data_IF_344086439237
#
_entry.id   IF_344086439237
#
_cell.length_a   1.000
_cell.length_b   1.000
_cell.length_c   1.000
_cell.angle_alpha   90.00
_cell.angle_beta   90.00
_cell.angle_gamma   90.00
#
_symmetry.space_group_name_H-M   'P 1'
#
loop_
_entity.id
_entity.type
_entity.pdbx_description
1 polymer ?
#
# COMPACT_ATOMS: atom_id res chain seq x y z
N UNK A 1 -15.32 10.45 45.92
CA UNK A 1 -14.73 10.85 44.17
C UNK A 1 -13.74 9.82 43.87
N UNK A 2 -14.91 9.28 42.73
CA UNK A 2 -14.60 8.20 42.04
C UNK A 2 -14.59 8.27 40.53
N UNK A 3 -13.31 8.14 40.30
CA UNK A 3 -13.03 8.55 38.61
C UNK A 3 -13.69 7.11 37.89
N UNK A 4 -15.08 7.94 37.07
CA UNK A 4 -15.98 7.22 36.43
C UNK A 4 -14.90 6.56 35.32
N UNK A 5 -14.95 5.21 34.14
CA UNK A 5 -14.48 4.48 33.43
C UNK A 5 -15.85 4.93 32.21
N UNK A 6 -15.01 5.25 31.32
CA UNK A 6 -15.73 5.56 29.61
C UNK A 6 -15.78 4.63 29.18
N UNK A 7 -16.52 3.14 29.56
CA UNK A 7 -16.72 2.41 29.01
C UNK A 7 -18.63 2.89 27.87
N UNK A 8 -18.61 3.20 26.61
CA UNK A 8 -19.77 4.01 26.24
C UNK A 8 -20.31 2.86 25.43
N UNK A 9 -20.87 1.90 26.21
CA UNK A 9 -21.68 1.19 25.24
C UNK A 9 -22.96 1.77 25.31
N UNK A 10 -24.03 2.78 24.18
CA UNK A 10 -24.69 3.08 24.24
C UNK A 10 -25.60 2.35 23.53
N UNK A 11 -26.82 1.57 23.00
CA UNK A 11 -27.17 1.20 22.37
C UNK A 11 -28.26 2.33 22.01
N UNK A 12 -28.36 3.20 21.45
CA UNK A 12 -29.51 4.22 21.00
C UNK A 12 -30.43 4.01 19.90
N UNK A 13 -31.67 3.80 20.33
CA UNK A 13 -33.03 3.68 19.38
C UNK A 13 -32.70 4.84 18.43
N UNK A 14 -33.06 4.47 16.91
CA UNK A 14 -33.71 5.30 15.88
C UNK A 14 -33.09 6.37 14.97
N UNK A 15 -32.00 6.16 15.00
CA UNK A 15 -30.93 6.78 13.89
C UNK A 15 -31.07 5.35 12.94
N UNK A 16 -31.49 5.90 11.89
CA UNK A 16 -31.60 5.08 10.68
C UNK A 16 -29.97 5.26 10.06
N UNK A 17 -28.94 4.46 10.29
CA UNK A 17 -27.66 4.97 9.78
C UNK A 17 -27.50 4.22 8.62
N UNK A 18 -27.20 4.96 7.89
CA UNK A 18 -27.24 4.79 6.48
C UNK A 18 -26.46 3.51 5.77
N UNK A 19 -26.82 2.51 5.14
CA UNK A 19 -25.95 1.06 4.52
C UNK A 19 -25.49 1.07 3.61
N UNK A 20 -24.19 0.61 3.25
CA UNK A 20 -24.13 0.36 1.93
C UNK A 20 -24.32 -0.84 1.48
N UNK A 21 -25.22 -0.97 0.23
CA UNK A 21 -25.48 -2.32 -0.29
C UNK A 21 -24.97 -2.66 -1.34
N UNK A 22 -25.23 -3.74 -2.57
CA UNK A 22 -25.11 -4.08 -3.30
C UNK A 22 -26.35 -4.21 -4.03
N UNK A 23 -26.02 -3.06 -5.32
CA UNK A 23 -27.05 -2.83 -6.28
C UNK A 23 -27.61 -3.40 -6.70
N UNK A 24 -27.58 -4.70 -7.01
CA UNK A 24 -28.52 -5.83 -7.43
C UNK A 24 -29.05 -6.86 -6.23
N UNK A 25 -28.21 -7.43 -5.84
CA UNK A 25 -28.30 -7.96 -4.48
C UNK A 25 -29.07 -7.50 -3.46
N UNK A 26 -28.78 -6.44 -2.87
CA UNK A 26 -29.76 -6.35 -1.80
C UNK A 26 -28.36 -6.27 -0.43
N UNK A 27 -27.25 -6.85 -0.96
CA UNK A 27 -26.56 -7.51 0.43
C UNK A 27 -25.53 -6.28 0.97
N UNK A 28 -25.36 -6.52 2.50
CA UNK A 28 -24.65 -5.25 2.64
C UNK A 28 -23.18 -5.57 2.34
N UNK A 29 -22.64 -4.28 1.95
CA UNK A 29 -21.01 -4.14 1.83
C UNK A 29 -20.81 -3.68 2.76
N UNK A 30 -20.10 -4.83 3.70
CA UNK A 30 -18.86 -4.59 4.93
C UNK A 30 -17.82 -4.24 4.40
N UNK A 31 -16.77 -3.03 5.00
CA UNK A 31 -15.38 -3.14 4.35
C UNK A 31 -15.62 -2.21 3.63
N UNK A 32 -16.78 -1.24 3.42
CA UNK A 32 -16.29 -0.63 2.54
C UNK A 32 -15.44 1.02 3.04
N UNK A 33 -14.64 1.72 2.36
CA UNK A 33 -14.08 2.86 3.04
C UNK A 33 -14.78 3.73 2.48
N UNK A 34 -15.04 5.13 3.65
CA UNK A 34 -15.42 5.95 3.33
C UNK A 34 -14.11 7.14 3.70
N UNK A 35 -14.32 7.85 2.58
CA UNK A 35 -13.68 9.61 2.81
C UNK A 35 -14.27 10.75 2.58
N UNK A 36 -13.59 11.66 3.26
CA UNK A 36 -14.75 13.00 3.27
C UNK A 36 -13.64 13.92 2.09
N UNK A 37 -14.95 15.10 1.77
CA UNK A 37 -14.46 16.05 0.79
C UNK A 37 -13.61 16.24 0.93
N UNK A 38 -12.33 16.06 0.96
CA UNK A 38 -10.75 16.50 1.37
C UNK A 38 -9.98 15.08 0.95
N UNK A 39 -10.69 13.67 0.56
CA UNK A 39 -9.68 12.49 0.28
C UNK A 39 -9.16 12.06 1.41
N UNK A 40 -9.91 12.55 2.71
CA UNK A 40 -8.99 11.92 4.07
C UNK A 40 -10.36 11.04 4.27
N UNK A 41 -9.24 9.69 4.81
CA UNK A 41 -10.19 8.25 5.17
C UNK A 41 -10.87 8.74 6.41
N UNK A 42 -12.21 8.33 6.14
CA UNK A 42 -13.19 8.66 8.06
C UNK A 42 -13.20 7.43 8.51
N UNK A 43 -13.14 6.21 7.93
CA UNK A 43 -12.96 5.06 8.36
C UNK A 43 -13.85 3.59 7.20
N UNK A 44 -14.17 2.81 7.71
CA UNK A 44 -14.72 1.40 6.82
C UNK A 44 -16.18 0.65 7.52
N UNK A 45 -16.76 0.89 6.33
CA UNK A 45 -18.40 0.25 7.05
C UNK A 45 -18.07 -1.00 7.82
N UNK A 46 -19.03 -0.98 8.61
CA UNK A 46 -19.11 -2.24 9.88
C UNK A 46 -19.19 -3.63 8.76
N UNK A 47 -19.86 -4.84 9.10
CA UNK A 47 -19.77 -6.20 8.42
C UNK A 47 -21.22 -6.27 7.91
N UNK A 48 -22.27 -5.02 8.52
CA UNK A 48 -23.73 -4.94 8.36
C UNK A 48 -23.93 -3.92 6.84
N UNK A 49 -22.94 -3.27 6.39
CA UNK A 49 -22.87 -2.17 5.51
C UNK A 49 -22.77 -1.00 6.09
N UNK A 50 -23.18 -0.88 7.88
CA UNK A 50 -23.59 0.39 8.38
C UNK A 50 -22.27 1.49 7.96
N UNK A 51 -22.39 2.77 7.43
CA UNK A 51 -21.18 3.66 7.58
C UNK A 51 -21.11 3.79 9.17
N UNK A 52 -19.28 4.21 9.12
CA UNK A 52 -18.90 5.01 9.99
C UNK A 52 -19.61 6.34 10.56
N UNK A 53 -19.45 6.84 11.96
CA UNK A 53 -19.79 8.66 12.02
C UNK A 53 -19.08 9.05 11.02
N UNK A 54 -19.49 10.12 10.22
CA UNK A 54 -19.59 11.28 9.62
C UNK A 54 -20.26 12.30 10.15
N UNK A 55 -19.08 13.21 10.52
CA UNK A 55 -19.63 15.17 10.57
C UNK A 55 -20.24 15.79 9.52
N UNK A 56 -21.14 16.32 10.21
CA UNK A 56 -21.77 16.92 9.16
C UNK A 56 -20.93 18.16 7.87
N UNK A 57 -19.43 18.04 8.39
CA UNK A 57 -18.69 19.23 8.11
C UNK A 57 -17.74 18.48 6.59
N UNK A 58 -17.78 17.05 6.94
CA UNK A 58 -17.17 16.37 5.81
C UNK A 58 -17.63 15.59 4.69
N UNK A 59 -19.16 16.20 4.47
CA UNK A 59 -19.49 16.08 3.32
C UNK A 59 -19.19 17.01 2.04
N UNK A 60 -19.46 16.54 0.59
CA UNK A 60 -19.70 15.35 0.10
C UNK A 60 -18.92 14.09 0.54
N UNK A 61 -19.33 12.94 0.96
CA UNK A 61 -18.19 11.95 1.64
C UNK A 61 -18.28 11.02 0.16
N UNK A 62 -17.21 10.24 0.02
CA UNK A 62 -17.29 9.10 -1.18
C UNK A 62 -17.10 7.63 -0.24
N UNK A 63 -17.56 6.76 -1.22
CA UNK A 63 -18.24 5.62 -0.32
C UNK A 63 -17.44 4.81 -1.51
N UNK A 64 -15.87 3.88 -1.29
CA UNK A 64 -15.55 3.25 -2.08
C UNK A 64 -15.97 1.34 -1.59
N UNK A 65 -15.55 0.37 -2.61
CA UNK A 65 -15.30 -0.79 -2.19
C UNK A 65 -14.75 -1.36 -3.39
N UNK A 66 -13.82 -2.55 -3.22
CA UNK A 66 -12.75 -3.06 -4.15
C UNK A 66 -13.80 -4.12 -4.97
N UNK A 67 -14.04 -3.68 -6.39
CA UNK A 67 -14.83 -4.41 -7.46
C UNK A 67 -16.05 -3.85 -7.37
N UNK A 68 -16.30 -2.40 -6.98
CA UNK A 68 -17.63 -1.71 -7.23
C UNK A 68 -17.23 -0.45 -7.13
N UNK A 69 -18.05 0.11 -8.41
CA UNK A 69 -18.04 1.90 -8.91
C UNK A 69 -18.13 2.54 -7.56
N UNK A 70 -17.80 3.52 -7.21
CA UNK A 70 -17.76 4.53 -6.01
C UNK A 70 -18.62 5.68 -6.12
N UNK A 71 -19.57 5.64 -5.28
CA UNK A 71 -20.51 6.75 -4.75
C UNK A 71 -20.35 7.82 -4.41
N UNK A 72 -20.88 9.23 -4.49
CA UNK A 72 -20.65 10.26 -3.25
C UNK A 72 -21.94 10.50 -3.24
N UNK A 73 -21.91 11.19 -1.55
CA UNK A 73 -23.01 11.21 -0.98
C UNK A 73 -22.75 12.61 -0.16
N UNK A 74 -24.13 13.00 -0.73
CA UNK A 74 -23.94 14.34 -0.68
C UNK A 74 -24.63 14.99 1.10
N UNK A 75 -25.23 14.04 1.60
CA UNK A 75 -25.29 14.24 3.12
C UNK A 75 -26.13 12.95 4.01
N UNK A 76 -25.98 12.95 5.06
CA UNK A 76 -26.46 11.92 5.56
C UNK A 76 -27.74 11.82 5.52
N UNK A 77 -28.50 11.86 4.70
CA UNK A 77 -30.23 11.48 4.91
C UNK A 77 -30.64 10.42 3.94
N UNK A 78 -29.51 9.88 3.38
CA UNK A 78 -29.45 8.42 2.35
C UNK A 78 -29.64 7.02 3.40
N UNK A 79 -30.97 6.64 3.69
CA UNK A 79 -30.91 5.08 4.37
C UNK A 79 -29.86 4.22 3.70
N UNK A 80 -30.22 4.24 2.38
CA UNK A 80 -28.98 3.22 1.56
C UNK A 80 -28.11 4.02 0.56
N UNK A 81 -27.38 3.79 0.66
CA UNK A 81 -26.48 3.61 -0.89
C UNK A 81 -26.01 2.25 -1.39
N UNK A 82 -26.31 2.59 -2.72
CA UNK A 82 -26.07 1.27 -3.84
C UNK A 82 -24.78 1.18 -4.27
N UNK A 83 -23.95 0.51 -4.38
CA UNK A 83 -22.87 0.29 -4.82
C UNK A 83 -22.94 -0.72 -5.96
N UNK A 84 -22.72 -0.65 -7.57
CA UNK A 84 -22.98 -1.30 -8.60
C UNK A 84 -21.52 -1.98 -8.88
N UNK A 85 -21.66 -3.03 -8.46
CA UNK A 85 -20.62 -4.13 -9.20
C UNK A 85 -19.57 -4.21 -10.48
N UNK A 86 -18.51 -3.86 -9.96
CA UNK A 86 -18.04 -3.89 -11.20
C UNK A 86 -17.10 -5.48 -12.02
N UNK A 87 -17.79 -6.09 -12.95
CA UNK A 87 -17.75 -7.52 -13.38
C UNK A 87 -16.61 -7.27 -14.52
N UNK A 88 -14.83 -8.01 -14.29
CA UNK A 88 -14.16 -8.11 -14.91
C UNK A 88 -14.10 -9.58 -15.34
N UNK A 89 -13.43 -10.21 -16.27
CA UNK A 89 -12.60 -11.37 -15.99
C UNK A 89 -11.80 -11.17 -16.66
N UNK A 90 -10.52 -11.57 -16.21
CA UNK A 90 -8.46 -11.68 -16.34
C UNK A 90 -8.54 -12.90 -17.40
N UNK A 91 -7.90 -12.62 -18.39
CA UNK A 91 -7.55 -13.59 -19.48
C UNK A 91 -7.05 -14.77 -17.90
N UNK A 92 -7.63 -15.63 -19.40
CA UNK A 92 -7.88 -17.50 -19.02
C UNK A 92 -6.41 -17.48 -18.76
N UNK A 93 -5.66 -18.19 -17.43
CA UNK A 93 -4.10 -18.23 -17.26
C UNK A 93 -4.03 -19.82 -17.89
N UNK A 94 -3.38 -20.13 -18.68
CA UNK A 94 -3.35 -21.41 -19.52
C UNK A 94 -2.05 -21.88 -18.79
N UNK A 95 -1.87 -23.27 -17.77
CA UNK A 95 -1.10 -23.82 -17.42
C UNK A 95 -0.26 -24.98 -18.30
N UNK A 96 0.75 -24.90 -18.96
CA UNK A 96 1.58 -25.92 -19.38
C UNK A 96 2.64 -26.71 -17.91
N UNK A 97 1.82 -28.01 -17.50
CA UNK A 97 2.61 -28.23 -16.49
C UNK A 97 4.11 -28.74 -16.50
N UNK A 98 5.00 -28.71 -17.81
CA UNK A 98 5.70 -29.15 -18.01
C UNK A 98 6.73 -28.21 -18.07
N UNK A 99 6.60 -26.98 -18.22
CA UNK A 99 7.03 -26.26 -18.43
C UNK A 99 7.41 -24.46 -17.41
N UNK A 100 6.07 -24.55 -16.59
CA UNK A 100 5.72 -23.21 -16.17
C UNK A 100 5.59 -23.20 -14.49
N UNK A 101 6.77 -22.60 -14.06
CA UNK A 101 6.97 -23.54 -12.81
C UNK A 101 6.71 -21.66 -11.24
N UNK A 102 6.80 -20.96 -12.33
CA UNK A 102 6.49 -19.57 -11.62
C UNK A 102 4.96 -19.05 -11.83
N UNK A 103 4.36 -18.54 -11.28
CA UNK A 103 3.28 -17.34 -11.33
C UNK A 103 4.02 -16.40 -11.36
N UNK A 104 3.46 -15.12 -12.59
CA UNK A 104 4.20 -13.87 -12.72
C UNK A 104 2.84 -13.29 -12.52
N UNK A 105 2.80 -12.17 -11.98
CA UNK A 105 1.45 -11.75 -11.73
C UNK A 105 1.67 -9.57 -11.88
N UNK A 106 1.08 -9.09 -12.76
CA UNK A 106 1.49 -7.23 -12.78
C UNK A 106 0.22 -7.15 -12.12
N UNK A 107 0.40 -5.99 -11.49
CA UNK A 107 -0.48 -5.43 -10.58
C UNK A 107 0.10 -3.64 -10.88
N UNK A 108 -1.53 -2.91 -10.77
CA UNK A 108 -1.47 -1.67 -10.64
C UNK A 108 -2.22 -1.19 -9.54
N UNK A 109 -0.87 0.00 -8.82
CA UNK A 109 -1.29 0.05 -7.36
C UNK A 109 -1.78 1.60 -7.01
N UNK A 110 -2.59 1.73 -6.25
CA UNK A 110 -3.40 2.98 -6.26
C UNK A 110 -3.55 3.14 -4.96
N UNK A 111 -2.29 4.52 -4.42
CA UNK A 111 -2.32 4.68 -2.75
C UNK A 111 -3.13 5.84 -2.51
N UNK A 112 -3.61 5.88 -1.22
CA UNK A 112 -4.08 7.40 -0.70
C UNK A 112 -3.05 7.13 1.07
N UNK A 113 -2.09 7.94 1.23
CA UNK A 113 -1.40 8.03 2.31
C UNK A 113 -1.27 9.42 3.07
N UNK A 114 -1.91 8.84 4.50
CA UNK A 114 -1.67 10.64 5.14
C UNK A 114 -0.42 10.29 6.71
N UNK A 115 0.49 11.25 6.76
CA UNK A 115 1.20 11.87 7.67
C UNK A 115 0.99 12.58 8.26
N UNK A 116 0.57 12.80 9.56
CA UNK A 116 0.14 13.90 10.48
C UNK A 116 1.20 13.99 12.14
N UNK A 117 1.19 14.99 12.33
CA UNK A 117 1.47 15.44 13.15
C UNK A 117 1.04 16.34 14.23
N UNK A 118 1.55 16.87 15.27
CA UNK A 118 0.22 18.27 15.92
C UNK A 118 0.16 18.91 15.29
N UNK A 119 1.00 19.04 14.24
CA UNK A 119 1.18 20.67 13.29
C UNK A 119 0.77 20.81 11.87
N UNK A 120 1.26 19.35 11.65
CA UNK A 120 1.71 19.46 10.37
C UNK A 120 0.86 18.65 9.65
N UNK A 121 0.81 18.04 8.42
CA UNK A 121 -0.39 17.26 7.54
C UNK A 121 0.52 16.80 6.51
N UNK A 122 0.88 15.78 5.88
CA UNK A 122 1.42 15.60 4.48
C UNK A 122 0.60 14.35 3.90
N UNK A 123 -0.02 14.82 2.53
CA UNK A 123 -0.94 13.89 2.12
C UNK A 123 -0.05 13.25 0.78
N UNK A 124 0.10 12.25 0.47
CA UNK A 124 0.75 11.55 -0.58
C UNK A 124 -0.35 10.81 -1.41
N UNK A 125 -0.97 11.15 -3.08
CA UNK A 125 -1.45 10.19 -3.25
C UNK A 125 -0.23 9.63 -4.44
N UNK A 126 -0.51 7.87 -4.82
CA UNK A 126 0.39 7.30 -5.67
C UNK A 126 0.39 6.25 -6.30
N UNK A 127 0.63 6.68 -7.68
CA UNK A 127 0.34 5.33 -7.87
C UNK A 127 1.61 4.42 -8.66
N UNK A 128 1.33 3.52 -8.83
CA UNK A 128 2.51 2.42 -9.47
C UNK A 128 2.13 1.15 -9.85
N UNK A 129 3.44 0.74 -10.84
CA UNK A 129 3.03 -0.29 -11.58
C UNK A 129 3.63 -1.16 -10.56
N UNK A 130 2.96 -2.72 -10.19
CA UNK A 130 4.23 -3.91 -9.26
C UNK A 130 4.07 -4.78 -9.95
N UNK A 131 5.25 -5.97 -9.47
CA UNK A 131 5.10 -7.00 -10.20
C UNK A 131 5.61 -7.93 -8.65
N UNK A 132 4.92 -9.20 -8.95
CA UNK A 132 4.82 -10.18 -8.20
C UNK A 132 5.46 -11.78 -8.83
N UNK A 133 6.22 -12.33 -7.88
CA UNK A 133 6.85 -13.79 -8.42
C UNK A 133 6.40 -15.33 -7.89
N UNK A 134 5.53 -15.98 -7.79
CA UNK A 134 5.24 -17.21 -7.12
C UNK A 134 5.80 -18.30 -7.64
N UNK A 135 7.02 -18.81 -6.78
CA UNK A 135 6.88 -20.20 -7.14
C UNK A 135 5.98 -21.11 -6.71
N UNK A 136 5.84 -21.78 -7.72
CA UNK A 136 5.15 -23.49 -7.58
C UNK A 136 5.53 -23.97 -6.38
N UNK A 137 4.88 -24.59 -5.55
CA UNK A 137 5.18 -25.42 -4.51
C UNK A 137 6.37 -26.56 -4.73
N UNK A 138 7.14 -26.60 -4.08
CA UNK A 138 8.11 -28.19 -4.11
C UNK A 138 9.47 -27.25 -5.34
N UNK A 139 9.63 -26.42 -5.96
CA UNK A 139 10.78 -26.11 -6.42
C UNK A 139 11.76 -25.06 -6.02
N UNK A 140 12.14 -25.70 -5.12
CA UNK A 140 13.51 -24.80 -4.35
C UNK A 140 14.50 -24.00 -4.77
N UNK A 141 14.77 -23.55 -6.35
CA UNK A 141 15.66 -22.87 -6.97
C UNK A 141 15.54 -21.62 -7.07
N UNK A 142 13.82 -21.51 -6.99
CA UNK A 142 13.69 -19.84 -6.82
C UNK A 142 12.54 -19.13 -5.71
N UNK A 143 13.26 -18.08 -5.64
CA UNK A 143 12.91 -17.58 -4.44
C UNK A 143 10.88 -16.76 -4.27
N UNK A 144 11.32 -16.01 -5.98
CA UNK A 144 10.68 -15.33 -6.04
C UNK A 144 10.51 -14.16 -4.95
N UNK A 145 9.49 -13.38 -5.69
CA UNK A 145 8.98 -12.10 -4.69
C UNK A 145 7.27 -11.90 -4.53
N UNK A 146 6.92 -12.16 -2.95
CA UNK A 146 5.45 -11.86 -2.50
C UNK A 146 5.57 -10.50 -2.42
N UNK A 147 6.48 -9.55 -1.92
CA UNK A 147 6.30 -8.06 -2.11
C UNK A 147 6.26 -7.39 -3.39
N UNK A 148 5.92 -6.42 -3.41
CA UNK A 148 5.35 -5.87 -4.44
C UNK A 148 6.92 -4.88 -5.00
N UNK A 149 7.55 -5.59 -5.96
CA UNK A 149 8.49 -5.03 -6.42
C UNK A 149 7.69 -3.87 -6.93
N UNK A 150 8.41 -2.69 -7.29
CA UNK A 150 7.90 -1.15 -8.38
C UNK A 150 8.25 -1.08 -9.28
N UNK A 151 7.94 -1.46 -10.53
CA UNK A 151 8.12 -1.00 -11.90
C UNK A 151 8.31 0.28 -12.21
N UNK A 152 7.75 1.34 -12.15
CA UNK A 152 7.49 2.45 -12.08
C UNK A 152 6.10 3.49 -10.84
N UNK A 153 6.81 4.67 -10.62
CA UNK A 153 5.93 5.33 -9.55
C UNK A 153 5.69 6.68 -10.11
N UNK A 154 4.45 6.93 -9.64
CA UNK A 154 4.45 8.51 -9.49
C UNK A 154 3.57 9.30 -8.28
N UNK A 155 4.17 10.10 -7.56
CA UNK A 155 3.66 10.34 -6.46
C UNK A 155 3.33 11.47 -6.00
N UNK A 156 2.63 12.40 -5.58
CA UNK A 156 1.79 13.55 -5.06
C UNK A 156 1.40 14.19 -3.90
N UNK A 157 2.46 14.71 -3.40
CA UNK A 157 2.58 15.09 -2.16
C UNK A 157 1.76 17.04 -1.83
N UNK A 158 1.03 16.66 -0.96
CA UNK A 158 0.32 18.24 -0.35
C UNK A 158 0.27 17.77 0.91
N UNK A 159 1.41 19.25 1.54
CA UNK A 159 2.07 19.71 2.42
C UNK A 159 1.10 20.93 3.21
N UNK A 160 0.47 20.68 4.50
CA UNK A 160 -0.44 21.25 5.29
C UNK A 160 0.53 21.85 6.34
N UNK A 161 0.61 23.22 7.16
CA UNK A 161 1.46 23.31 8.21
C UNK A 161 -0.03 23.99 9.63
N UNK A 162 0.33 24.08 10.88
CA UNK A 162 0.00 24.60 11.74
C UNK A 162 -0.49 26.17 11.47
N UNK A 163 0.09 26.97 10.99
CA UNK A 163 -0.13 28.23 9.71
C UNK A 163 -1.04 28.78 8.69
N UNK A 164 -1.56 27.14 8.54
CA UNK A 164 -2.40 27.22 6.91
C UNK A 164 -1.59 27.42 5.82
N UNK A 165 -0.12 27.53 6.10
CA UNK A 165 0.67 27.49 4.53
C UNK A 165 0.24 25.72 3.97
N UNK A 166 -0.39 25.76 3.19
CA UNK A 166 -0.57 24.70 1.94
C UNK A 166 0.52 24.69 0.68
N UNK A 167 1.44 23.97 0.60
CA UNK A 167 2.78 23.64 -0.46
C UNK A 167 2.51 22.24 -1.36
N UNK A 168 2.91 22.44 -2.36
CA UNK A 168 2.56 20.98 -3.02
C UNK A 168 4.09 20.42 -3.46
N UNK A 169 4.51 18.96 -4.26
CA UNK A 169 5.57 18.79 -4.54
C UNK A 169 4.93 17.02 -5.29
N UNK A 170 6.17 16.72 -6.36
CA UNK A 170 5.97 15.52 -7.15
C UNK A 170 7.19 14.77 -6.04
N UNK A 171 7.77 15.26 -5.28
CA UNK A 171 9.39 14.63 -4.37
C UNK A 171 8.88 14.97 -3.01
N UNK A 172 9.27 13.55 -1.59
CA UNK A 172 9.61 13.90 -0.95
C UNK A 172 10.76 12.98 0.35
N UNK A 173 11.84 13.04 0.42
CA UNK A 173 12.66 12.40 0.61
C UNK A 173 12.20 11.41 1.98
N UNK A 174 11.03 11.44 2.52
CA UNK A 174 10.62 10.43 3.78
C UNK A 174 9.63 9.74 3.18
N UNK A 175 9.78 8.40 3.12
CA UNK A 175 8.80 7.74 3.16
C UNK A 175 7.32 6.84 4.51
N UNK A 176 6.51 6.83 3.56
CA UNK A 176 5.60 6.79 5.18
C UNK A 176 4.33 5.90 4.53
N UNK A 177 4.43 5.08 3.53
CA UNK A 177 3.35 4.58 3.40
C UNK A 177 3.81 2.90 3.60
N UNK A 178 2.31 1.85 3.70
CA UNK A 178 2.56 0.54 3.92
C UNK A 178 2.44 0.08 2.74
N UNK A 179 1.76 0.88 1.66
CA UNK A 179 1.93 -0.16 0.31
C UNK A 179 2.70 -0.64 0.08
N UNK A 180 3.82 -0.67 0.17
CA UNK A 180 4.88 -1.35 -0.29
C UNK A 180 5.40 -2.62 0.02
N UNK A 181 4.57 -2.86 1.18
CA UNK A 181 4.83 -4.09 1.95
C UNK A 181 3.41 -4.88 2.07
N UNK A 182 2.83 -4.17 1.55
CA UNK A 182 1.39 -5.10 1.15
C UNK A 182 1.76 -6.37 0.16
N UNK A 183 1.94 -7.58 0.63
CA UNK A 183 2.47 -9.04 -0.47
C UNK A 183 1.19 -9.64 -0.47
N UNK A 184 1.27 -10.44 -1.68
CA UNK A 184 0.27 -11.16 -1.64
C UNK A 184 0.25 -12.57 -1.58
N UNK A 185 -0.66 -12.93 -1.01
CA UNK A 185 -1.13 -14.36 -0.35
C UNK A 185 -0.53 -15.51 -1.87
N UNK A 186 -0.27 -16.93 -1.26
CA UNK A 186 0.04 -18.06 -2.47
C UNK A 186 -1.59 -18.83 -2.37
N UNK A 187 -1.62 -19.63 -1.17
CA UNK A 187 -2.72 -21.13 -1.18
C UNK A 187 -2.92 -20.47 0.14
N UNK A 188 -4.24 -20.17 0.13
CA UNK A 188 -5.12 -20.20 1.51
C UNK A 188 -6.11 -21.01 1.48
N UNK A 189 -6.09 -22.29 2.58
CA UNK A 189 -7.36 -22.70 2.79
C UNK A 189 -8.74 -22.28 2.83
N UNK A 190 -9.57 -23.17 2.74
CA UNK A 190 -11.22 -22.26 2.43
C UNK A 190 -12.08 -22.92 3.45
N UNK A 191 -12.94 -22.38 4.57
CA UNK A 191 -13.12 -22.56 5.52
C UNK A 191 -14.49 -23.84 4.61
N UNK A 192 -14.70 -24.46 5.03
CA UNK A 192 -15.42 -25.86 4.81
C UNK A 192 -16.84 -25.66 4.25
N UNK A 193 -17.42 -24.71 4.84
CA UNK A 193 -18.70 -24.23 4.21
C UNK A 193 -18.59 -23.27 2.88
N UNK A 194 -17.57 -23.30 2.67
CA UNK A 194 -17.74 -22.37 1.00
C UNK A 194 -17.09 -23.19 0.03
N UNK A 195 -17.11 -24.40 0.25
CA UNK A 195 -16.66 -25.47 -0.75
C UNK A 195 -17.41 -25.67 -2.03
N UNK A 196 -18.56 -26.07 -1.27
CA UNK A 196 -19.69 -26.74 -2.10
C UNK A 196 -20.70 -25.95 -2.32
N UNK A 197 -20.64 -24.73 -1.44
CA UNK A 197 -21.64 -23.79 -1.47
C UNK A 197 -21.63 -22.54 -2.85
N UNK A 198 -22.39 -22.79 -3.38
CA UNK A 198 -22.71 -21.20 -4.39
C UNK A 198 -22.75 -20.05 -4.10
N UNK A 199 -23.40 -19.80 -2.77
CA UNK A 199 -23.27 -18.65 -2.51
C UNK A 199 -23.19 -19.31 -0.85
N UNK A 200 -22.05 -18.52 0.07
CA UNK A 200 -22.10 -18.42 1.13
C UNK A 200 -21.29 -17.92 2.07
N UNK A 201 -21.26 -17.67 3.75
CA UNK A 201 -21.00 -16.04 4.32
C UNK A 201 -20.34 -17.12 5.43
N UNK A 202 -19.12 -17.11 6.25
CA UNK A 202 -18.52 -18.05 6.93
C UNK A 202 -17.68 -16.40 7.79
N UNK A 203 -17.51 -16.88 8.93
CA UNK A 203 -16.75 -15.85 9.78
C UNK A 203 -16.01 -16.77 10.52
N UNK A 204 -14.49 -16.60 10.77
CA UNK A 204 -13.49 -16.87 11.61
C UNK A 204 -13.34 -16.26 12.87
N UNK A 205 -13.85 -16.74 13.69
CA UNK A 205 -13.20 -16.01 15.41
C UNK A 205 -11.57 -16.17 16.02
N UNK A 206 -11.40 -14.60 15.87
CA UNK A 206 -9.84 -15.04 16.94
C UNK A 206 -10.25 -14.72 18.45
N UNK A 207 -9.18 -14.68 19.05
CA UNK A 207 -9.60 -14.69 20.66
C UNK A 207 -10.71 -13.65 21.20
N UNK A 208 -10.73 -12.76 20.81
CA UNK A 208 -11.61 -11.59 20.82
C UNK A 208 -12.12 -10.87 20.07
N UNK A 209 -12.44 -10.83 18.99
CA UNK A 209 -13.32 -10.05 17.71
C UNK A 209 -13.10 -11.10 16.31
N UNK A 210 -14.00 -11.13 15.18
CA UNK A 210 -14.18 -11.50 14.28
C UNK A 210 -12.55 -11.33 13.33
N UNK A 211 -11.61 -12.34 13.06
CA UNK A 211 -10.61 -12.24 12.43
C UNK A 211 -11.12 -12.22 10.38
N UNK A 212 -11.86 -12.99 10.28
CA UNK A 212 -11.72 -13.19 8.90
C UNK A 212 -13.54 -13.46 8.60
N UNK A 213 -13.74 -12.69 7.67
CA UNK A 213 -14.99 -12.25 6.95
C UNK A 213 -14.81 -12.96 5.65
N UNK A 214 -15.38 -14.22 5.62
CA UNK A 214 -15.72 -14.99 4.10
C UNK A 214 -16.73 -14.73 3.47
N UNK A 215 -17.04 -14.53 2.04
CA UNK A 215 -18.17 -14.02 1.31
C UNK A 215 -17.55 -14.54 0.14
N UNK A 216 -18.46 -15.80 -0.71
CA UNK A 216 -18.51 -16.91 -1.82
C UNK A 216 -20.18 -16.12 -2.30
N UNK A 217 -19.77 -15.57 -3.79
CA UNK A 217 -21.10 -15.43 -4.67
C UNK A 217 -20.53 -15.81 -5.92
N UNK A 218 -21.01 -17.58 -6.67
CA UNK A 218 -20.72 -18.14 -7.55
C UNK A 218 -18.93 -18.19 -7.70
N UNK A 219 -18.47 -18.02 -8.43
CA UNK A 219 -16.72 -18.12 -8.55
C UNK A 219 -16.04 -16.94 -7.67
N UNK A 220 -16.82 -15.88 -7.18
CA UNK A 220 -16.25 -14.64 -6.27
C UNK A 220 -16.22 -15.35 -4.98
N UNK A 221 -14.90 -15.13 -4.62
CA UNK A 221 -14.85 -15.13 -3.07
C UNK A 221 -14.27 -13.61 -2.60
N UNK A 222 -14.76 -13.44 -2.01
CA UNK A 222 -14.37 -11.68 -1.00
C UNK A 222 -13.66 -12.55 0.23
N UNK A 223 -12.72 -12.24 0.97
CA UNK A 223 -12.53 -12.05 2.40
C UNK A 223 -11.76 -10.85 2.25
N UNK A 224 -12.19 -10.54 4.49
CA UNK A 224 -11.96 -9.40 4.79
C UNK A 224 -11.16 -9.73 6.24
N UNK A 225 -10.47 -9.21 6.24
CA UNK A 225 -9.24 -9.51 7.73
C UNK A 225 -8.49 -8.79 8.20
N UNK A 226 -9.36 -8.59 9.62
CA UNK A 226 -8.34 -7.81 10.73
C UNK A 226 -7.52 -8.52 11.07
N UNK A 227 -6.32 -8.03 10.66
CA UNK A 227 -5.08 -8.56 10.93
C UNK A 227 -4.34 -8.37 12.01
N UNK A 228 -5.23 -7.50 13.39
CA UNK A 228 -4.82 -7.51 14.52
C UNK A 228 -5.51 -7.54 15.52
N UNK A 229 -6.91 -8.78 15.20
CA UNK A 229 -7.43 -9.38 16.05
C UNK A 229 -7.31 -10.37 16.53
N UNK A 230 -6.04 -11.18 15.82
CA UNK A 230 -5.32 -12.57 16.61
C UNK A 230 -3.73 -12.09 16.01
N UNK A 231 -2.92 -12.69 16.83
CA UNK A 231 -2.01 -12.73 16.46
C UNK A 231 -1.06 -14.00 15.23
N UNK A 232 -2.47 -15.28 14.79
CA UNK A 232 -2.52 -16.06 14.06
C UNK A 232 -2.42 -15.27 12.69
N UNK A 233 -3.41 -14.20 12.86
CA UNK A 233 -4.07 -13.56 11.68
C UNK A 233 -3.21 -12.55 10.72
N UNK A 234 -2.14 -12.48 11.39
CA UNK A 234 -0.65 -11.86 10.73
C UNK A 234 -0.40 -12.82 9.51
N UNK A 235 -0.11 -14.10 9.48
CA UNK A 235 0.32 -14.57 8.43
C UNK A 235 -0.68 -14.18 6.58
N UNK A 236 -1.80 -13.17 7.18
CA UNK A 236 -2.30 -12.73 6.14
C UNK A 236 -1.40 -11.20 5.32
N UNK A 237 -0.53 -10.82 6.23
CA UNK A 237 0.66 -10.16 5.62
C UNK A 237 1.93 -10.70 5.99
N UNK A 238 2.66 -11.68 6.07
CA UNK A 238 4.00 -12.21 6.24
C UNK A 238 4.45 -11.30 6.50
N UNK A 239 4.88 -10.37 5.54
CA UNK A 239 5.71 -8.84 4.81
C UNK A 239 5.83 -8.23 5.97
N UNK A 240 4.27 -7.83 6.93
CA UNK A 240 4.62 -7.20 7.56
C UNK A 240 4.87 -7.49 9.76
N UNK A 241 5.00 -8.85 9.32
CA UNK A 241 5.15 -9.20 10.40
C UNK A 241 6.31 -8.88 11.47
N UNK A 242 7.53 -8.36 10.71
CA UNK A 242 8.37 -7.59 11.33
C UNK A 242 8.29 -6.23 11.81
N UNK A 243 7.18 -5.60 11.37
CA UNK A 243 6.81 -4.41 12.12
C UNK A 243 6.11 -4.29 13.29
N UNK A 244 4.89 -5.70 13.62
CA UNK A 244 4.52 -5.64 14.75
C UNK A 244 5.34 -5.70 16.04
N UNK A 245 6.52 -5.83 15.63
CA UNK A 245 7.41 -6.01 17.24
C UNK A 245 7.88 -4.64 17.21
N UNK A 246 8.17 -3.74 16.40
CA UNK A 246 9.01 -2.32 16.50
C UNK A 246 8.35 -1.34 17.79
N UNK A 247 8.56 -0.45 17.59
CA UNK A 247 8.51 0.93 18.45
C UNK A 247 6.93 1.73 17.96
N UNK A 248 6.61 1.32 16.62
CA UNK A 248 5.46 1.31 15.62
C UNK A 248 4.30 0.73 16.54
N UNK A 249 3.02 1.61 16.87
CA UNK A 249 1.74 0.91 17.35
C UNK A 249 1.05 1.36 15.83
N UNK A 250 0.07 -0.19 16.06
CA UNK A 250 -0.50 -0.42 14.49
C UNK A 250 -2.25 0.09 15.50
N UNK A 251 -3.46 0.63 15.28
CA UNK A 251 -4.44 0.80 15.99
C UNK A 251 -5.31 0.34 14.67
N UNK A 252 -5.01 0.23 13.68
CA UNK A 252 -5.73 -0.93 12.78
C UNK A 252 -4.91 -1.59 11.76
N UNK A 253 -5.16 -2.53 10.94
CA UNK A 253 -4.78 -3.27 10.05
C UNK A 253 -5.58 -4.31 8.86
N UNK A 254 -6.52 -3.71 8.27
CA UNK A 254 -7.52 -4.43 7.52
C UNK A 254 -7.48 -4.64 6.27
N UNK A 255 -7.52 -5.78 5.74
CA UNK A 255 -7.16 -6.20 4.36
C UNK A 255 -8.10 -7.04 3.41
N UNK A 256 -8.48 -6.68 2.39
CA UNK A 256 -9.52 -7.37 1.46
C UNK A 256 -9.24 -7.45 0.31
N UNK A 257 -9.04 -9.13 0.36
CA UNK A 257 -8.61 -9.60 -0.99
C UNK A 257 -9.72 -10.23 -1.64
N UNK A 258 -9.93 -9.90 -3.31
CA UNK A 258 -11.24 -10.01 -4.00
C UNK A 258 -10.43 -11.21 -4.92
N UNK A 259 -10.96 -12.30 -5.07
CA UNK A 259 -10.72 -13.33 -5.97
C UNK A 259 -11.86 -14.07 -6.74
N UNK A 260 -11.64 -14.47 -7.94
CA UNK A 260 -12.35 -14.83 -9.35
C UNK A 260 -11.84 -16.56 -9.30
N UNK A 261 -12.78 -17.08 -9.48
CA UNK A 261 -12.60 -18.87 -10.05
C UNK A 261 -11.12 -18.98 -9.58
N UNK A 262 -10.86 -18.90 -8.31
CA UNK A 262 -9.57 -19.23 -7.67
C UNK A 262 -9.71 -20.30 -6.39
N UNK A 263 -10.68 -21.18 -6.75
CA UNK A 263 -11.21 -21.90 -5.70
C UNK A 263 -10.97 -23.58 -6.33
N UNK A 264 -9.57 -24.09 -5.83
CA UNK A 264 -8.79 -25.35 -6.18
C UNK A 264 -9.18 -26.36 -5.31
N UNK A 265 -10.20 -27.20 -5.28
CA UNK A 265 -10.45 -28.06 -4.32
C UNK A 265 -10.86 -27.67 -2.69
N UNK A 266 -10.11 -27.28 -1.97
CA UNK A 266 -9.86 -26.81 -0.60
C UNK A 266 -9.29 -25.62 -0.18
N UNK A 267 -8.81 -24.56 -1.10
CA UNK A 267 -7.91 -23.45 -1.00
C UNK A 267 -8.20 -22.97 -2.31
N UNK A 268 -7.57 -21.55 -1.67
CA UNK A 268 -8.14 -20.39 -2.80
C UNK A 268 -6.83 -20.22 -3.31
N UNK A 269 -6.18 -19.87 -4.52
CA UNK A 269 -4.84 -19.99 -5.56
C UNK A 269 -4.94 -18.04 -6.17
N UNK A 270 -3.82 -17.83 -5.37
CA UNK A 270 -3.29 -16.68 -5.62
C UNK A 270 -3.40 -16.38 -8.00
N UNK A 271 -3.39 -17.61 -8.37
CA UNK A 271 -4.05 -16.93 -9.42
C UNK A 271 -5.63 -16.33 -9.96
N UNK A 272 -6.26 -16.85 -9.12
CA UNK A 272 -7.71 -16.18 -9.17
C UNK A 272 -7.68 -15.13 -8.70
N UNK A 273 -6.42 -14.04 -7.60
CA UNK A 273 -6.38 -12.97 -7.15
C UNK A 273 -6.70 -11.53 -7.96
N UNK A 274 -7.98 -11.31 -8.29
CA UNK A 274 -8.56 -9.72 -8.54
C UNK A 274 -7.85 -9.04 -8.15
N UNK A 275 -8.13 -8.79 -6.65
CA UNK A 275 -7.44 -7.45 -6.36
C UNK A 275 -7.06 -7.67 -4.51
N UNK A 276 -6.65 -6.40 -4.30
CA UNK A 276 -6.14 -5.88 -2.73
C UNK A 276 -7.16 -4.93 -2.10
N UNK A 277 -7.46 -4.43 -1.34
CA UNK A 277 -7.56 -3.62 -0.70
C UNK A 277 -7.38 -3.40 0.65
N UNK A 278 -6.20 -2.38 1.62
CA UNK A 278 -5.85 -2.16 2.57
C UNK A 278 -6.08 -0.81 3.38
N UNK A 279 -6.80 -1.10 4.30
CA UNK A 279 -6.56 0.35 4.96
C UNK A 279 -5.35 -0.17 6.34
N UNK A 280 -4.62 0.66 6.78
CA UNK A 280 -3.38 0.90 7.79
C UNK A 280 -3.56 1.83 8.73
N UNK A 281 -3.51 2.21 9.25
CA UNK A 281 -3.60 3.40 10.63
C UNK A 281 -2.63 2.88 11.95
N UNK A 282 -1.38 3.50 12.01
CA UNK A 282 -0.14 3.60 12.81
C UNK A 282 0.36 4.64 13.69
N UNK A 283 0.87 4.59 14.66
CA UNK A 283 1.48 5.55 15.13
C UNK A 283 3.05 5.56 15.76
N UNK A 284 3.58 6.78 16.20
CA UNK A 284 4.87 6.34 16.55
C UNK A 284 5.43 7.52 16.93
N UNK A 285 6.99 7.66 17.33
CA UNK A 285 7.28 8.72 17.78
C UNK A 285 8.90 8.66 16.99
N UNK A 286 9.21 10.17 16.67
CA UNK A 286 10.63 10.72 15.67
C UNK A 286 11.14 9.45 14.79
N UNK A 287 12.98 9.64 15.11
CA UNK A 287 13.65 8.79 14.23
C UNK A 287 13.45 7.53 13.51
N UNK A 288 11.78 6.67 13.72
CA UNK A 288 11.85 5.33 13.83
C UNK A 288 11.51 5.70 11.70
N UNK A 289 10.67 4.34 11.51
CA UNK A 289 10.77 3.95 10.30
C UNK A 289 11.09 4.38 9.08
N UNK A 290 10.21 5.94 9.47
CA UNK A 290 9.72 7.25 8.18
C UNK A 290 10.84 8.31 8.58
N UNK A 291 11.75 8.50 9.67
CA UNK A 291 12.41 9.36 9.86
C UNK A 291 12.29 10.67 9.71
N UNK A 292 10.63 11.02 10.22
CA UNK A 292 9.94 12.00 9.92
C UNK A 292 9.96 13.20 11.20
N UNK A 293 10.40 14.19 10.83
CA UNK A 293 10.55 15.33 12.34
C UNK A 293 11.41 15.14 13.36
N UNK A 294 11.20 16.38 14.35
CA UNK A 294 12.24 15.76 15.26
C UNK A 294 12.30 14.73 16.09
N UNK A 295 13.37 14.30 16.94
CA UNK A 295 13.34 13.36 17.75
C UNK A 295 12.88 13.51 19.02
N UNK A 296 11.68 12.00 18.78
CA UNK A 296 10.43 11.96 20.16
C UNK A 296 9.65 13.04 19.78
N UNK A 297 8.62 13.24 18.45
CA UNK A 297 7.82 13.56 17.90
C UNK A 297 6.95 13.00 17.89
N UNK A 298 5.53 12.89 18.21
CA UNK A 298 4.36 11.42 17.76
C UNK A 298 4.00 12.23 16.06
N UNK A 299 3.96 10.90 15.71
CA UNK A 299 3.27 10.88 14.20
C UNK A 299 2.42 9.72 14.34
N UNK A 300 1.16 10.61 13.22
CA UNK A 300 0.30 9.05 12.71
C UNK A 300 0.36 9.21 11.32
N UNK A 301 0.01 7.98 10.98
CA UNK A 301 0.38 7.27 9.70
C UNK A 301 -0.83 6.97 9.11
N UNK A 302 -1.63 7.27 8.45
CA UNK A 302 -2.91 6.53 7.60
C UNK A 302 -2.44 6.00 6.05
N UNK A 303 -2.46 4.87 5.79
CA UNK A 303 -2.32 4.25 4.37
C UNK A 303 -3.80 3.57 4.51
N UNK A 304 -4.41 3.81 2.68
CA UNK A 304 -5.15 2.84 2.38
C UNK A 304 -4.77 3.14 0.58
N UNK A 305 -4.50 1.62 0.11
CA UNK A 305 -4.34 1.30 -1.02
C UNK A 305 -5.04 0.27 -1.82
N UNK A 306 -5.39 -0.02 -3.18
CA UNK A 306 -5.99 -0.21 -3.55
C UNK A 306 -5.20 -1.71 -4.96
N UNK A 307 -4.51 -2.68 -4.55
CA UNK A 307 -4.25 -3.42 -6.04
C UNK A 307 -4.93 -3.77 -6.97
N UNK A 308 -4.59 -3.46 -7.89
CA UNK A 308 -5.63 -4.23 -8.87
C UNK A 308 -4.49 -4.77 -10.27
N UNK A 309 -5.17 -6.40 -10.20
CA UNK A 309 -4.31 -7.33 -10.97
C UNK A 309 -4.38 -7.10 -12.54
N UNK A 310 -3.83 -6.50 -13.18
CA UNK A 310 -3.55 -6.54 -14.91
C UNK A 310 -3.48 -7.62 -15.53
N UNK A 311 -2.30 -8.48 -14.89
CA UNK A 311 -2.35 -9.73 -16.16
C UNK A 311 -1.55 -10.55 -15.02
N UNK A 312 -1.64 -12.21 -15.55
CA UNK A 312 -0.99 -12.80 -14.43
C UNK A 312 -0.94 -14.23 -15.93
N UNK A 313 0.32 -14.62 -15.46
CA UNK A 313 1.28 -15.56 -16.60
C UNK A 313 2.02 -16.48 -15.87
N UNK A 314 1.88 -17.69 -16.18
CA UNK A 314 2.83 -18.89 -15.58
C UNK A 314 3.71 -18.68 -16.80
N UNK A 315 5.19 -18.51 -15.63
CA UNK A 315 6.42 -18.44 -16.40
C UNK A 315 7.12 -19.50 -16.21
N UNK A 316 8.34 -19.89 -17.06
CA UNK A 316 9.44 -20.56 -17.24
C UNK A 316 10.34 -20.22 -16.08
N UNK A 317 11.31 -21.08 -15.13
CA UNK A 317 12.37 -20.55 -14.26
C UNK A 317 13.57 -19.83 -14.91
N UNK A 318 13.59 -19.96 -16.37
CA UNK A 318 14.49 -19.48 -17.17
C UNK A 318 14.27 -17.74 -17.49
N UNK A 319 12.58 -17.54 -17.60
CA UNK A 319 11.97 -16.41 -17.71
C UNK A 319 12.47 -15.65 -16.41
N UNK A 320 11.81 -15.90 -15.07
CA UNK A 320 11.71 -15.88 -14.28
C UNK A 320 13.15 -15.13 -13.29
N UNK A 321 14.36 -15.80 -14.18
CA UNK A 321 15.56 -15.04 -13.55
C UNK A 321 15.94 -14.04 -14.68
N UNK A 322 15.14 -13.94 -15.85
CA UNK A 322 15.49 -12.99 -16.62
C UNK A 322 15.16 -11.82 -15.82
N UNK A 323 13.81 -12.33 -15.49
CA UNK A 323 12.85 -10.70 -14.67
C UNK A 323 13.72 -10.31 -13.40
N UNK A 324 14.17 -11.09 -12.79
CA UNK A 324 14.92 -10.84 -11.48
C UNK A 324 15.72 -9.98 -12.12
N UNK A 325 16.80 -10.01 -13.37
CA UNK A 325 17.57 -9.38 -13.67
C UNK A 325 17.60 -7.92 -14.15
N UNK A 326 16.30 -7.68 -14.58
CA UNK A 326 15.72 -6.97 -16.12
C UNK A 326 15.68 -5.41 -15.55
N UNK A 327 16.52 -4.39 -16.37
CA UNK A 327 16.49 -3.58 -15.91
C UNK A 327 14.92 -2.48 -16.14
N UNK A 328 14.46 -1.90 -15.18
CA UNK A 328 13.38 -1.62 -15.79
C UNK A 328 13.33 -0.03 -16.81
N UNK A 329 14.41 0.44 -17.42
CA UNK A 329 14.79 1.63 -18.19
C UNK A 329 14.43 1.14 -19.65
N UNK A 330 14.23 -0.28 -19.64
CA UNK A 330 13.51 -0.43 -21.41
C UNK A 330 12.09 -0.27 -21.53
N UNK A 331 10.89 -0.27 -20.27
CA UNK A 331 9.74 -0.17 -20.55
C UNK A 331 9.01 0.75 -19.49
N UNK A 332 8.87 1.88 -20.15
CA UNK A 332 8.41 2.57 -19.65
C UNK A 332 6.51 2.54 -18.86
N UNK A 333 6.32 1.68 -17.83
CA UNK A 333 5.30 1.26 -17.28
C UNK A 333 3.89 2.06 -16.99
N UNK A 334 4.87 3.40 -16.89
CA UNK A 334 3.77 4.37 -16.77
C UNK A 334 2.94 5.12 -17.83
N UNK A 335 2.99 4.46 -19.10
CA UNK A 335 2.28 4.40 -20.68
C UNK A 335 1.21 3.47 -20.78
N UNK A 336 1.08 2.19 -19.48
CA UNK A 336 0.56 1.33 -19.82
C UNK A 336 -0.83 1.65 -19.64
N UNK A 337 -1.67 1.02 -19.93
CA UNK A 337 -3.51 1.57 -20.20
C UNK A 337 -3.70 0.84 -18.75
N UNK A 338 -4.65 1.89 -17.61
CA UNK A 338 -5.20 1.00 -15.83
C UNK A 338 -5.95 0.36 -16.91
N UNK A 339 -6.07 -0.98 -15.77
CA UNK A 339 -7.44 -1.97 -15.68
C UNK A 339 -8.57 -1.62 -15.43
N UNK A 340 -9.50 -1.20 -16.29
CA UNK A 340 -10.86 -1.37 -16.29
C UNK A 340 -11.12 -0.74 -14.95
N UNK A 341 -11.48 -1.54 -13.94
CA UNK A 341 -12.11 -1.74 -12.54
C UNK A 341 -10.96 -0.47 -11.95
N UNK A 342 -9.74 0.23 -12.25
CA UNK A 342 -9.15 1.23 -11.30
C UNK A 342 -10.29 2.75 -11.51
N UNK A 343 -10.73 3.34 -10.74
CA UNK A 343 -12.11 4.13 -10.85
C UNK A 343 -11.63 5.68 -11.13
N UNK A 344 -12.31 6.14 -11.85
CA UNK A 344 -11.53 7.64 -11.55
C UNK A 344 -11.21 8.31 -10.76
N UNK A 345 -10.06 9.46 -10.78
CA UNK A 345 -9.78 10.26 -9.26
C UNK A 345 -10.57 11.14 -9.03
N UNK A 346 -10.62 11.39 -7.65
CA UNK A 346 -11.23 12.19 -7.44
C UNK A 346 -11.17 13.33 -7.81
N UNK A 347 -11.61 14.80 -7.84
CA UNK A 347 -11.41 16.09 -8.17
C UNK A 347 -10.29 16.66 -7.50
N UNK A 348 -10.22 16.21 -6.08
CA UNK A 348 -9.04 16.90 -5.42
C UNK A 348 -7.99 16.37 -5.41
N UNK A 349 -7.88 15.14 -6.10
CA UNK A 349 -6.60 14.04 -6.23
C UNK A 349 -6.38 14.78 -7.59
N UNK A 350 -7.30 14.70 -8.51
CA UNK A 350 -7.15 15.42 -9.94
C UNK A 350 -6.31 16.68 -9.90
N UNK A 351 -6.59 17.60 -8.97
CA UNK A 351 -6.71 18.76 -8.42
C UNK A 351 -5.11 19.30 -8.42
N UNK A 352 -4.64 17.95 -7.08
CA UNK A 352 -3.47 17.92 -6.73
C UNK A 352 -2.40 17.58 -7.83
N UNK A 353 -2.51 16.82 -8.26
CA UNK A 353 -1.71 16.64 -9.70
C UNK A 353 -1.53 17.61 -10.63
N UNK A 354 -2.73 18.18 -10.72
CA UNK A 354 -2.52 19.21 -11.51
C UNK A 354 -1.66 20.53 -11.18
N UNK A 355 -1.79 20.98 -9.89
CA UNK A 355 -0.95 21.57 -8.90
C UNK A 355 0.44 21.58 -8.79
N UNK A 356 0.73 20.33 -9.12
CA UNK A 356 2.14 19.47 -9.25
C UNK A 356 2.63 19.33 -10.78
N UNK A 357 1.79 19.48 -11.64
CA UNK A 357 2.11 19.42 -12.93
C UNK A 357 2.68 20.71 -13.03
N UNK A 358 1.95 22.05 -12.69
CA UNK A 358 2.16 23.60 -12.71
C UNK A 358 3.54 23.91 -12.24
N UNK A 359 4.38 23.15 -11.65
CA UNK A 359 5.28 23.56 -10.84
C UNK A 359 6.48 23.90 -12.01
N UNK A 360 6.95 24.75 -12.48
CA UNK A 360 8.14 25.08 -13.45
C UNK A 360 9.54 24.77 -12.47
N UNK A 361 9.66 23.16 -12.97
CA UNK A 361 10.97 22.51 -12.04
C UNK A 361 12.36 23.38 -12.94
N UNK A 362 12.32 23.81 -13.88
CA UNK A 362 13.11 24.03 -14.56
C UNK A 362 13.41 26.06 -13.99
N UNK A 363 12.71 26.80 -13.98
CA UNK A 363 12.48 28.10 -13.17
C UNK A 363 13.13 27.82 -11.79
N UNK A 364 12.31 27.02 -10.87
CA UNK A 364 13.05 26.53 -9.66
C UNK A 364 14.55 26.17 -9.21
N UNK A 365 15.07 25.18 -10.56
CA UNK A 365 16.08 24.97 -10.20
C UNK A 365 17.57 26.33 -11.38
N UNK A 366 16.73 27.01 -11.69
CA UNK A 366 17.85 28.25 -12.25
C UNK A 366 18.08 29.27 -11.55
N UNK A 367 16.55 29.58 -10.63
CA UNK A 367 16.53 30.33 -9.55
C UNK A 367 16.85 30.04 -8.09
N UNK A 368 17.34 28.89 -7.76
CA UNK A 368 18.18 27.95 -7.04
C UNK A 368 19.49 28.06 -7.09
N UNK A 369 20.55 29.39 -6.41
CA UNK A 369 22.04 29.56 -6.35
C UNK A 369 22.41 28.13 -6.02
N UNK A 370 23.38 27.55 -6.99
CA UNK A 370 24.25 26.45 -6.80
C UNK A 370 25.22 26.71 -5.58
N UNK A 371 25.13 25.23 -4.42
CA UNK A 371 26.12 25.67 -2.96
C UNK A 371 27.63 25.57 -3.66
N UNK A 372 28.26 26.51 -3.52
CA UNK A 372 29.25 26.99 -4.07
C UNK A 372 30.18 25.87 -3.83
N UNK A 373 30.06 25.00 -2.08
CA UNK A 373 31.17 24.30 -1.87
C UNK A 373 30.76 23.32 -1.96
N UNK A 374 29.54 22.88 -3.06
CA UNK A 374 29.19 21.41 -3.80
C UNK A 374 29.69 21.83 -5.24
N UNK A 375 29.84 23.01 -5.99
CA UNK A 375 30.08 23.04 -6.85
C UNK A 375 31.76 22.54 -7.75
N UNK A 376 31.57 22.04 -8.24
CA UNK A 376 33.83 21.60 -8.63
C UNK A 376 34.05 20.43 -8.27
N UNK A 377 32.92 19.32 -7.19
CA UNK A 377 32.97 17.94 -6.93
C UNK A 377 32.53 17.55 -8.59
N UNK A 378 33.74 16.89 -9.46
CA UNK A 378 33.19 16.17 -10.58
C UNK A 378 32.85 14.62 -10.17
N UNK A 379 31.36 14.84 -9.86
CA UNK A 379 30.43 13.64 -9.30
C UNK A 379 30.44 12.55 -10.60
N UNK A 380 31.34 12.34 -11.48
CA UNK A 380 31.54 11.41 -12.73
C UNK A 380 31.75 10.47 -12.29
N UNK A 381 30.45 8.91 -12.45
CA UNK A 381 31.13 7.68 -11.82
C UNK A 381 32.24 7.27 -12.75
N UNK A 382 33.59 7.43 -11.67
CA UNK A 382 34.81 6.93 -12.07
C UNK A 382 34.30 5.60 -12.57
N UNK A 383 34.44 5.02 -14.36
CA UNK A 383 34.64 3.67 -14.68
C UNK A 383 35.58 2.64 -13.79
N UNK A 384 35.18 1.38 -13.81
CA UNK A 384 36.12 0.57 -13.13
C UNK A 384 37.39 0.65 -13.42
N UNK A 385 37.93 1.13 -14.85
CA UNK A 385 39.18 1.14 -14.57
C UNK A 385 40.06 2.76 -14.32
N UNK A 386 39.12 3.30 -14.15
CA UNK A 386 39.76 4.92 -12.98
C UNK A 386 39.82 4.61 -12.16
N UNK A 387 38.63 3.94 -11.30
CA UNK A 387 38.28 2.98 -9.48
C UNK A 387 39.73 2.02 -9.49
N UNK A 388 40.29 1.36 -10.63
CA UNK A 388 41.54 0.71 -10.11
C UNK A 388 42.81 1.12 -10.35
N UNK A 389 43.06 2.12 -11.24
CA UNK A 389 43.89 3.42 -11.44
C UNK A 389 43.87 4.42 -10.31
N UNK A 390 42.70 4.85 -9.90
CA UNK A 390 42.93 5.10 -8.80
C UNK A 390 43.34 4.88 -7.18
N UNK A 391 43.00 3.24 -7.21
CA UNK A 391 43.50 2.45 -5.88
C UNK A 391 44.86 2.39 -5.92
N UNK A 392 45.58 2.13 -6.99
CA UNK A 392 46.37 1.92 -7.42
C UNK A 392 47.67 3.23 -7.53
N UNK A 393 47.36 4.39 -7.90
CA UNK A 393 48.18 5.55 -7.35
C UNK A 393 48.19 5.65 -5.78
N UNK A 394 46.57 5.86 -5.03
CA UNK A 394 46.79 5.76 -3.66
C UNK A 394 47.84 4.74 -3.22
N UNK A 395 48.15 3.38 -4.01
CA UNK A 395 48.71 2.69 -3.00
C UNK A 395 50.41 2.88 -2.94
N UNK A 396 50.71 3.13 -4.09
CA UNK A 396 52.15 3.88 -4.82
C UNK A 396 52.32 4.99 -4.16
N UNK A 397 51.17 6.10 -3.60
CA UNK A 397 51.48 7.16 -2.86
C UNK A 397 52.10 6.79 -1.70
N UNK A 398 51.75 5.96 -0.93
CA UNK A 398 51.44 5.16 0.32
C UNK A 398 53.06 4.47 0.41
N UNK A 399 53.77 3.78 -0.82
CA UNK A 399 54.79 3.55 -1.01
C UNK A 399 56.24 4.11 -1.16
N UNK A 400 56.17 5.24 -1.48
CA UNK A 400 56.88 6.79 -1.71
C UNK A 400 57.04 7.47 -0.14
N UNK A 401 56.90 7.01 0.77
CA UNK A 401 57.01 8.06 2.08
C UNK A 401 57.28 7.31 2.86
N UNK A 402 58.16 6.30 3.38
CA UNK A 402 58.98 5.71 4.49
C UNK A 402 60.34 6.35 4.64
N UNK A 403 60.11 7.24 5.99
CA UNK A 403 61.76 7.30 5.84
C UNK A 403 61.94 9.21 7.05
N UNK A 404 61.45 8.67 8.35
CA UNK A 404 61.75 9.44 9.39
C UNK A 404 60.89 9.60 10.56
N UNK A 405 61.70 9.29 11.71
CA UNK A 405 61.89 9.23 13.02
C UNK A 405 61.00 9.45 13.40
N UNK A 406 60.45 8.50 15.07
CA UNK A 406 60.13 9.16 16.17
C UNK A 406 60.21 10.71 16.48
N UNK A 407 59.13 11.13 17.38
CA UNK A 407 59.02 11.47 18.73
C UNK A 407 57.80 11.61 19.08
N UNK A 408 57.94 11.35 20.42
CA UNK A 408 57.13 11.62 21.88
C UNK A 408 55.89 12.40 21.46
N UNK A 409 54.98 12.43 22.00
CA UNK A 409 54.45 12.73 23.41
C UNK A 409 52.66 13.39 23.30
N UNK A 410 52.23 12.94 24.63
CA UNK A 410 51.26 13.43 25.62
C UNK A 410 49.89 14.30 25.54
N UNK A 411 48.97 14.31 25.71
CA UNK A 411 48.33 14.65 25.95
C UNK A 411 47.05 14.90 25.68
N UNK A 412 45.29 14.70 25.51
CA UNK A 412 44.48 15.18 26.62
C UNK A 412 43.75 16.22 26.20
N UNK A 413 42.30 16.07 25.82
CA UNK A 413 41.06 15.85 26.32
C UNK A 413 40.08 15.34 25.96
#
# INVERSE_FOLDING_TARGET
MTVGSWTSVEALAGETRTIVIDSISGEPLGGASVFDRKGGMLGTCSPKGALPFVPAGAYPVTVRCLGYAERVIDSGAEAEVRLKELSRELPEVVVDARRNEVLHMLAYVREYSTLSTYTDTVILYRDKWVDFMLPQRGKKKFKGWRMPRVLSSKSYYRFTNGSGMDSVSDRFNQHFSWSDWVGVVDRVPVPPRLIDSCNAVDTVFGKYSPTETWRKKGNDVSLDVNVLADTVSRHWMPDMSLFFRNNIDFECVKVRYRFTDALVSDYLSASGLTGISVNIESNGRGRDMFQFNRRDEPFFVSTYAEIYFADKEYVSLKEAKEWEKFSFNQIDFGLLPLPDEVPELQPDIAGLIARVGNIDHDGLRIATEPDRRLAGLDLTPLTLKQRILKRLKGLAARVGSGGGTYNNSYNSR
#
